data_IF_220308764990
#
_entry.id   IF_220308764990
#
_cell.length_a   1.000
_cell.length_b   1.000
_cell.length_c   1.000
_cell.angle_alpha   90.00
_cell.angle_beta   90.00
_cell.angle_gamma   90.00
#
_symmetry.space_group_name_H-M   'P 1'
#
loop_
_entity.id
_entity.type
_entity.pdbx_description
1 polymer ?
#
# COMPACT_ATOMS: atom_id res chain seq x y z
N UNK A 1 11.88 -10.81 1.31
CA UNK A 1 12.46 -9.20 0.82
C UNK A 1 13.61 -9.31 1.63
N UNK A 2 14.88 -8.75 1.38
CA UNK A 2 16.03 -8.85 2.31
C UNK A 2 15.85 -8.14 3.69
N UNK A 3 16.24 -8.78 4.53
CA UNK A 3 15.86 -8.43 6.15
C UNK A 3 16.01 -6.52 6.09
N UNK A 4 16.83 -5.94 5.26
CA UNK A 4 17.11 -5.03 5.14
C UNK A 4 16.44 -3.88 4.48
N UNK A 5 15.39 -4.46 3.60
CA UNK A 5 14.52 -3.12 3.13
C UNK A 5 13.67 -3.14 3.62
N UNK A 6 13.07 -4.59 4.20
CA UNK A 6 11.75 -3.93 5.05
C UNK A 6 12.05 -3.20 6.58
N UNK A 7 13.38 -3.01 7.27
CA UNK A 7 14.28 -2.38 8.36
C UNK A 7 13.91 -1.12 7.98
N UNK A 8 14.50 -0.62 6.72
CA UNK A 8 14.17 0.47 5.89
C UNK A 8 13.11 1.41 5.77
N UNK A 9 11.93 0.19 5.57
CA UNK A 9 10.78 0.90 5.24
C UNK A 9 9.64 1.15 6.65
N UNK A 10 10.46 0.36 7.40
CA UNK A 10 9.48 0.31 8.93
C UNK A 10 10.03 1.98 9.39
N UNK A 11 11.30 2.35 9.54
CA UNK A 11 11.83 3.77 10.01
C UNK A 11 11.17 4.78 9.44
N UNK A 12 11.10 4.41 8.15
CA UNK A 12 10.80 5.75 7.19
C UNK A 12 9.14 6.07 7.94
N UNK A 13 8.39 5.07 7.78
CA UNK A 13 7.39 5.06 8.32
C UNK A 13 6.59 5.27 9.55
N UNK A 14 7.68 5.04 10.77
CA UNK A 14 7.35 5.46 11.69
C UNK A 14 7.70 6.85 12.20
N UNK A 15 8.98 7.53 11.10
CA UNK A 15 9.71 9.08 10.94
C UNK A 15 8.71 10.11 10.25
N UNK A 16 7.62 9.19 9.39
CA UNK A 16 6.55 9.86 8.67
C UNK A 16 5.58 10.26 9.77
N UNK A 17 5.27 8.74 10.53
CA UNK A 17 4.23 9.00 11.38
C UNK A 17 4.03 10.26 12.40
N UNK A 18 5.24 10.09 13.21
CA UNK A 18 5.86 11.06 14.52
C UNK A 18 5.19 12.26 13.50
N UNK A 19 6.46 12.80 12.39
CA UNK A 19 6.22 14.28 12.07
C UNK A 19 4.47 14.43 11.58
N UNK A 20 3.96 13.43 11.11
CA UNK A 20 2.23 13.90 10.88
C UNK A 20 1.53 14.06 12.68
N UNK A 21 1.87 13.05 13.32
CA UNK A 21 1.18 13.48 14.72
C UNK A 21 1.85 15.25 15.86
N UNK A 22 2.97 15.07 14.93
CA UNK A 22 3.16 16.11 16.09
C UNK A 22 2.79 17.47 14.69
N UNK A 23 3.12 17.86 13.56
CA UNK A 23 2.67 18.56 13.05
C UNK A 23 1.01 18.76 13.05
N UNK A 24 0.33 17.69 13.17
CA UNK A 24 -1.31 17.91 13.65
C UNK A 24 -1.54 18.56 14.88
N UNK A 25 -0.65 18.16 16.03
CA UNK A 25 -0.80 18.81 17.57
C UNK A 25 -0.21 20.33 17.37
N UNK A 26 0.59 20.43 16.71
CA UNK A 26 1.53 21.62 16.36
C UNK A 26 0.09 22.95 15.87
N UNK A 27 -0.10 22.11 14.83
CA UNK A 27 -1.44 22.86 14.48
C UNK A 27 -2.66 23.08 15.52
N UNK A 28 -3.21 22.50 16.32
CA UNK A 28 -4.25 22.51 17.45
C UNK A 28 -3.93 23.58 18.36
N UNK A 29 -2.33 23.97 18.28
CA UNK A 29 -1.74 24.59 19.41
C UNK A 29 -2.15 26.04 18.76
N UNK A 30 -1.44 25.88 17.62
CA UNK A 30 -1.06 27.17 16.44
C UNK A 30 -2.91 27.90 16.02
N UNK A 31 -4.02 27.13 16.64
CA UNK A 31 -5.22 27.64 15.89
C UNK A 31 -6.16 28.20 16.64
N UNK A 32 -5.76 29.77 16.25
CA UNK A 32 -6.93 30.58 16.58
C UNK A 32 -8.10 30.65 16.93
N UNK A 33 -8.85 29.36 17.75
CA UNK A 33 -10.40 29.15 17.84
C UNK A 33 -11.45 30.23 17.32
N UNK A 34 -10.94 31.17 17.60
CA UNK A 34 -11.74 32.21 17.65
C UNK A 34 -11.70 33.40 16.22
N UNK A 35 -10.95 32.85 15.75
CA UNK A 35 -10.90 33.36 13.91
C UNK A 35 -11.51 33.05 13.01
N UNK A 36 -11.46 31.65 13.29
CA UNK A 36 -12.02 30.61 12.11
C UNK A 36 -13.48 30.40 11.69
N UNK A 37 -14.48 30.85 12.94
CA UNK A 37 -15.71 30.84 12.66
C UNK A 37 -16.25 31.37 11.69
N UNK A 38 -16.32 32.38 11.32
CA UNK A 38 -16.74 33.46 9.82
C UNK A 38 -16.12 32.63 9.26
N UNK A 39 -16.93 31.36 8.12
CA UNK A 39 -17.55 30.62 7.17
C UNK A 39 -16.45 30.16 6.60
N UNK A 40 -17.08 28.77 6.00
CA UNK A 40 -15.87 27.81 4.77
C UNK A 40 -15.00 27.16 5.05
N UNK A 41 -14.41 27.39 6.78
CA UNK A 41 -12.88 26.52 6.83
C UNK A 41 -13.52 25.39 7.77
N UNK A 42 -14.29 25.18 7.65
CA UNK A 42 -14.63 23.68 9.06
C UNK A 42 -13.57 22.24 8.37
N UNK A 43 -13.38 22.23 7.23
CA UNK A 43 -12.26 21.13 7.03
C UNK A 43 -10.97 21.91 7.82
N UNK A 44 -10.62 22.70 7.93
CA UNK A 44 -9.25 23.17 8.38
C UNK A 44 -9.40 22.99 10.28
N UNK A 45 -10.36 23.22 10.02
CA UNK A 45 -10.46 22.58 12.10
C UNK A 45 -10.60 21.19 12.55
N UNK A 46 -11.02 20.37 11.35
CA UNK A 46 -10.89 19.11 11.89
C UNK A 46 -9.44 18.36 10.84
N UNK A 47 -8.83 18.99 10.41
CA UNK A 47 -7.68 18.70 9.21
C UNK A 47 -6.81 17.85 10.51
N UNK A 48 -6.24 18.68 11.38
CA UNK A 48 -5.29 18.54 12.48
C UNK A 48 -5.62 17.39 13.07
N UNK A 49 -6.90 16.87 13.60
CA UNK A 49 -7.40 15.66 13.71
C UNK A 49 -7.11 14.47 12.90
N UNK A 50 -7.45 14.57 11.90
CA UNK A 50 -7.06 13.65 10.75
C UNK A 50 -5.87 13.66 10.67
N UNK A 51 -4.53 14.58 10.92
CA UNK A 51 -3.33 14.23 10.78
C UNK A 51 -2.89 13.46 11.87
N UNK A 52 -2.99 13.60 13.24
CA UNK A 52 -2.95 12.88 14.03
C UNK A 52 -4.13 11.40 14.04
N UNK A 53 -4.51 11.08 13.80
CA UNK A 53 -5.50 10.02 13.50
C UNK A 53 -4.82 8.92 12.81
N UNK A 54 -4.29 9.94 11.71
CA UNK A 54 -3.42 9.39 10.48
C UNK A 54 -2.11 8.52 10.52
N UNK A 55 -1.73 9.63 11.18
CA UNK A 55 -0.71 9.57 12.44
C UNK A 55 -0.51 8.83 13.15
N UNK A 56 -1.20 8.43 14.22
CA UNK A 56 -1.13 7.10 15.08
C UNK A 56 -1.54 5.59 14.00
N UNK A 57 -2.47 6.11 13.21
CA UNK A 57 -2.86 4.80 11.99
C UNK A 57 -1.28 4.28 11.64
N UNK A 58 -0.37 5.45 11.44
CA UNK A 58 0.97 4.65 10.40
C UNK A 58 1.48 3.62 11.42
N UNK A 59 1.11 4.78 12.80
CA UNK A 59 2.57 3.95 13.48
C UNK A 59 2.17 2.43 14.54
N UNK A 60 0.66 2.90 14.25
CA UNK A 60 0.07 1.10 14.94
C UNK A 60 0.01 0.03 13.83
N UNK A 61 0.45 0.57 12.67
CA UNK A 61 0.21 -0.80 11.78
C UNK A 61 1.64 -1.13 11.67
N UNK A 62 2.50 -0.91 12.36
CA UNK A 62 3.53 -1.34 12.75
C UNK A 62 4.49 -2.09 13.80
N UNK A 63 3.71 -1.65 14.76
CA UNK A 63 3.51 -2.04 16.02
C UNK A 63 2.32 -3.67 16.05
N UNK A 64 1.79 -3.06 15.30
CA UNK A 64 -0.06 -4.33 15.74
C UNK A 64 -0.48 -4.61 14.65
N UNK A 65 0.44 -5.21 13.78
CA UNK A 65 -0.23 -5.48 11.98
C UNK A 65 -1.69 -6.36 12.62
N UNK A 66 -1.62 -7.57 13.32
CA UNK A 66 -3.15 -7.97 13.29
C UNK A 66 -3.95 -7.22 13.63
N UNK A 67 -4.06 -6.31 13.83
CA UNK A 67 -4.95 -5.56 14.88
C UNK A 67 -5.76 -4.87 13.30
N UNK A 68 -4.46 -4.06 12.52
CA UNK A 68 -4.86 -3.49 11.51
C UNK A 68 -5.36 -4.49 10.44
N UNK A 69 -5.15 -6.00 10.02
CA UNK A 69 -5.26 -6.70 9.06
C UNK A 69 -6.39 -6.81 9.15
N UNK A 70 -7.21 -6.73 10.79
CA UNK A 70 -8.65 -6.94 10.94
C UNK A 70 -9.29 -5.90 10.75
N UNK A 71 -9.08 -4.23 11.30
CA UNK A 71 -10.18 -3.48 11.02
C UNK A 71 -9.38 -2.38 9.72
N UNK A 72 -8.51 -2.70 9.16
CA UNK A 72 -7.65 -1.64 8.00
C UNK A 72 -7.25 -1.83 7.33
N UNK A 73 -7.55 -3.21 6.49
CA UNK A 73 -7.34 -3.99 5.59
C UNK A 73 -6.82 -3.12 4.36
N UNK A 74 -7.02 -2.30 4.15
CA UNK A 74 -6.72 -1.16 3.16
C UNK A 74 -5.15 -1.02 3.31
N UNK A 75 -5.25 -0.28 4.35
CA UNK A 75 -3.86 0.26 4.68
C UNK A 75 -2.62 -0.64 5.24
N UNK A 76 -3.55 -2.39 5.21
CA UNK A 76 -1.78 -3.27 5.38
C UNK A 76 -1.34 -3.83 3.77
N UNK A 77 -2.45 -3.06 2.90
CA UNK A 77 -1.50 -3.44 1.20
C UNK A 77 -0.41 -1.99 0.99
N UNK A 78 0.74 -2.78 0.61
CA UNK A 78 1.07 -1.70 -0.11
C UNK A 78 0.55 -0.44 -1.02
N UNK A 79 -0.44 -0.79 -1.99
CA UNK A 79 -1.54 -0.30 -2.77
C UNK A 79 -1.90 0.98 -1.55
N UNK A 80 -2.45 0.62 -0.89
CA UNK A 80 -3.41 1.05 0.24
C UNK A 80 -2.54 2.61 0.96
N UNK A 81 -1.29 1.51 1.50
CA UNK A 81 -0.27 2.89 2.29
C UNK A 81 -0.16 3.96 0.88
N UNK A 82 0.35 3.38 -0.14
CA UNK A 82 0.44 4.57 -0.86
C UNK A 82 -0.32 5.54 -1.84
N UNK A 83 -1.75 5.22 -1.63
CA UNK A 83 -2.67 6.18 -2.08
C UNK A 83 -3.07 7.01 -0.98
N UNK A 84 -3.14 6.33 0.05
CA UNK A 84 -3.09 6.70 1.74
C UNK A 84 -2.38 8.18 1.74
N UNK A 85 -0.68 7.92 1.40
CA UNK A 85 0.34 8.73 1.93
C UNK A 85 0.18 10.21 0.74
N UNK A 86 -0.48 9.19 -0.90
CA UNK A 86 -0.55 10.82 -1.80
C UNK A 86 -1.55 11.76 -1.25
N UNK A 87 -2.91 10.86 -0.36
CA UNK A 87 -3.98 11.69 0.12
C UNK A 87 -3.46 12.25 1.40
N UNK A 88 -2.50 12.24 1.92
CA UNK A 88 -2.03 13.10 3.05
C UNK A 88 -1.13 13.98 2.60
N UNK A 89 -0.69 13.54 1.50
CA UNK A 89 0.44 14.72 0.82
C UNK A 89 -0.30 16.11 0.26
N UNK A 90 -1.58 15.62 -0.81
CA UNK A 90 -2.66 16.49 -0.94
C UNK A 90 -3.26 17.48 0.12
N UNK A 91 -3.62 16.55 1.12
CA UNK A 91 -4.45 17.72 2.10
C UNK A 91 -3.43 18.21 3.04
N UNK A 92 -2.05 18.12 3.15
CA UNK A 92 -0.85 18.48 3.88
C UNK A 92 -0.91 20.15 2.72
N UNK A 93 -0.83 20.23 1.66
CA UNK A 93 -0.37 21.38 0.74
C UNK A 93 -1.56 22.40 0.79
N UNK A 94 -3.02 21.62 1.01
CA UNK A 94 -4.31 23.16 1.52
C UNK A 94 -4.44 23.88 2.43
N UNK A 95 -3.14 22.55 3.77
CA UNK A 95 -3.88 22.98 5.41
C UNK A 95 -3.07 24.23 5.48
N UNK A 96 -1.50 24.47 5.04
CA UNK A 96 -0.24 25.11 5.77
C UNK A 96 -0.02 26.66 5.34
N UNK A 97 -0.81 26.54 3.98
CA UNK A 97 -0.39 27.53 2.73
C UNK A 97 -0.56 29.09 3.33
N UNK A 98 -1.22 29.16 5.08
CA UNK A 98 -1.85 30.37 5.57
C UNK A 98 -1.45 30.72 6.95
N UNK A 99 -0.34 29.54 7.46
CA UNK A 99 0.27 29.60 8.84
C UNK A 99 1.48 29.66 8.70
N UNK A 100 2.22 29.42 8.06
CA UNK A 100 3.32 29.29 7.49
C UNK A 100 3.96 30.68 6.53
N UNK A 101 4.41 31.66 7.15
CA UNK A 101 4.66 32.76 6.46
C UNK A 101 5.83 32.87 4.99
N UNK A 102 6.52 31.49 5.35
CA UNK A 102 7.10 30.73 4.39
C UNK A 102 6.64 29.65 4.04
N UNK A 103 6.21 29.85 2.42
CA UNK A 103 5.52 28.63 1.64
C UNK A 103 6.32 27.17 2.00
N UNK A 104 7.87 27.25 2.10
CA UNK A 104 8.76 25.89 1.86
C UNK A 104 8.72 24.94 2.58
N UNK A 105 8.53 24.49 4.16
CA UNK A 105 8.35 23.79 4.95
C UNK A 105 7.30 22.70 4.78
N UNK A 106 5.76 23.37 4.34
CA UNK A 106 4.57 22.76 4.11
C UNK A 106 5.17 21.50 2.84
N UNK A 107 5.44 23.03 1.91
CA UNK A 107 5.72 22.08 0.57
C UNK A 107 6.53 21.10 0.51
N UNK A 108 7.58 21.01 0.91
CA UNK A 108 8.92 20.40 1.22
C UNK A 108 8.09 18.68 1.71
N UNK A 109 7.38 18.77 2.72
CA UNK A 109 6.47 18.13 3.53
C UNK A 109 6.19 17.08 3.15
N UNK A 110 4.70 17.88 1.90
CA UNK A 110 3.83 17.13 1.11
C UNK A 110 4.57 16.65 0.11
N UNK A 111 5.80 17.11 -0.84
CA UNK A 111 6.83 16.38 -1.18
C UNK A 111 6.77 15.51 -1.35
N UNK A 112 7.66 15.09 0.33
CA UNK A 112 8.50 13.94 0.35
C UNK A 112 6.85 12.82 0.87
N UNK A 113 6.09 13.35 1.28
CA UNK A 113 4.72 12.19 1.89
C UNK A 113 4.34 11.66 0.35
N UNK A 114 4.01 12.41 -0.79
CA UNK A 114 3.98 12.52 -2.64
C UNK A 114 4.76 11.32 -3.02
N UNK A 115 6.31 11.56 -2.93
CA UNK A 115 7.22 10.27 -3.56
C UNK A 115 6.92 9.10 -2.62
N UNK A 116 7.21 9.29 -1.48
CA UNK A 116 6.97 7.96 -0.61
C UNK A 116 5.89 7.35 -1.38
N UNK A 117 4.45 8.03 -1.04
CA UNK A 117 2.86 7.48 -1.67
C UNK A 117 3.13 6.80 -3.27
N UNK A 118 3.87 7.41 -3.73
CA UNK A 118 4.18 7.03 -6.00
C UNK A 118 4.98 6.21 -5.53
N UNK A 119 6.06 5.71 -4.16
CA UNK A 119 7.23 4.73 -4.67
C UNK A 119 6.29 3.44 -4.07
N UNK A 120 5.30 4.07 -2.95
CA UNK A 120 4.72 2.36 -3.01
C UNK A 120 3.73 2.10 -3.97
N UNK A 121 2.95 2.97 -4.54
CA UNK A 121 1.90 2.43 -5.37
C UNK A 121 2.95 1.70 -6.73
N UNK A 122 3.92 2.24 -7.16
CA UNK A 122 4.84 1.43 -7.86
C UNK A 122 5.29 -0.11 -7.76
N UNK A 123 5.67 -0.09 -6.43
CA UNK A 123 5.87 -1.02 -5.97
C UNK A 123 4.76 -2.50 -5.71
N UNK A 124 3.74 -1.79 -5.74
CA UNK A 124 2.30 -3.04 -5.26
C UNK A 124 2.40 -3.09 -6.76
N UNK A 125 2.38 -2.22 -8.28
CA UNK A 125 2.01 -2.86 -9.20
C UNK A 125 3.34 -4.04 -9.46
N UNK A 126 4.53 -3.47 -9.58
CA UNK A 126 5.80 -4.91 -9.57
C UNK A 126 5.18 -6.08 -8.68
N UNK A 127 5.09 -5.58 -7.57
CA UNK A 127 4.47 -7.00 -6.27
C UNK A 127 3.26 -7.80 -7.11
N UNK A 128 2.34 -6.99 -7.44
CA UNK A 128 1.03 -7.70 -8.48
C UNK A 128 1.64 -8.76 -9.36
N UNK A 129 2.58 -8.13 -10.05
CA UNK A 129 3.33 -8.49 -11.51
C UNK A 129 3.81 -9.88 -11.53
N UNK A 130 4.54 -10.09 -10.13
CA UNK A 130 5.20 -10.82 -9.33
C UNK A 130 4.45 -12.04 -9.08
N UNK A 131 3.57 -11.95 -8.60
CA UNK A 131 2.46 -13.05 -7.86
C UNK A 131 1.92 -13.31 -8.80
N UNK A 132 1.34 -12.72 -10.40
CA UNK A 132 0.85 -13.17 -11.08
C UNK A 132 1.89 -14.61 -12.19
N UNK A 133 3.24 -13.93 -12.07
CA UNK A 133 4.08 -15.12 -12.69
C UNK A 133 4.37 -16.11 -11.93
N UNK A 134 4.28 -16.00 -10.63
CA UNK A 134 4.08 -17.36 -9.94
C UNK A 134 3.02 -18.19 -10.02
N UNK A 135 1.95 -17.59 -9.60
CA UNK A 135 0.82 -18.27 -10.16
C UNK A 135 0.59 -19.15 -11.76
N UNK A 136 1.08 -18.47 -12.78
CA UNK A 136 1.20 -19.27 -13.65
C UNK A 136 2.57 -20.26 -13.81
N UNK A 137 3.68 -20.47 -13.00
CA UNK A 137 4.26 -20.89 -13.01
C UNK A 137 3.98 -22.51 -12.10
N UNK A 138 2.97 -22.38 -11.15
CA UNK A 138 2.63 -23.18 -10.31
C UNK A 138 1.50 -23.93 -10.98
N UNK A 139 0.66 -23.31 -11.96
CA UNK A 139 -0.19 -24.01 -12.72
C UNK A 139 0.38 -24.92 -13.87
N UNK A 140 1.77 -24.26 -14.01
CA UNK A 140 2.08 -25.45 -15.23
C UNK A 140 2.98 -26.62 -14.49
N UNK A 141 3.82 -26.46 -13.45
CA UNK A 141 4.10 -27.18 -12.28
C UNK A 141 3.46 -28.52 -12.70
N UNK A 142 1.90 -28.02 -12.10
CA UNK A 142 0.47 -28.95 -11.57
C UNK A 142 0.39 -29.79 -13.11
N UNK A 143 0.07 -29.21 -14.24
CA UNK A 143 -0.51 -29.69 -15.41
C UNK A 143 0.84 -30.59 -15.61
N UNK A 144 2.58 -30.26 -15.43
CA UNK A 144 3.60 -31.39 -15.92
C UNK A 144 3.13 -32.20 -15.42
N UNK A 145 2.89 -32.25 -13.64
CA UNK A 145 3.05 -33.58 -12.85
C UNK A 145 1.30 -34.30 -13.11
N UNK A 146 0.69 -33.89 -13.45
CA UNK A 146 -0.64 -34.14 -13.89
C UNK A 146 -0.75 -35.42 -15.15
N UNK A 147 0.23 -34.67 -16.31
CA UNK A 147 0.53 -35.50 -17.51
C UNK A 147 1.54 -36.40 -17.21
N UNK A 148 2.32 -36.01 -16.32
CA UNK A 148 3.21 -37.33 -15.96
C UNK A 148 2.63 -38.55 -15.21
N UNK A 149 1.46 -38.13 -14.61
CA UNK A 149 0.95 -39.25 -13.75
C UNK A 149 -0.03 -40.26 -14.72
N UNK A 150 -0.59 -39.05 -15.69
CA UNK A 150 -1.63 -40.00 -16.69
C UNK A 150 -0.91 -40.71 -17.38
N UNK A 151 0.37 -39.99 -18.06
CA UNK A 151 1.66 -41.40 -18.86
C UNK A 151 1.77 -42.19 -18.42
N UNK A 152 2.02 -42.54 -16.95
CA UNK A 152 2.45 -43.67 -16.03
C UNK A 152 1.66 -44.76 -15.92
N UNK A 153 0.16 -43.95 -15.78
CA UNK A 153 -1.19 -45.44 -15.41
C UNK A 153 -1.39 -45.78 -16.59
N UNK A 154 -1.46 -45.00 -17.93
CA UNK A 154 -1.63 -45.55 -19.70
C UNK A 154 -0.70 -46.19 -19.56
N UNK A 155 -0.73 -47.58 -19.63
CA UNK A 155 -0.21 -48.70 -20.18
C UNK A 155 0.36 -48.49 -21.20
N UNK A 156 1.37 -48.72 -22.18
CA UNK A 156 2.31 -48.61 -23.71
C UNK A 156 1.00 -48.78 -24.31
N UNK A 157 0.57 -50.43 -24.22
CA UNK A 157 -0.68 -51.07 -25.17
C UNK A 157 -2.19 -49.89 -25.16
N UNK A 158 -2.53 -48.97 -23.93
CA UNK A 158 -3.36 -48.31 -24.40
C UNK A 158 -3.22 -46.96 -25.05
N UNK A 159 -2.18 -46.33 -24.60
CA UNK A 159 -1.37 -45.02 -25.59
C UNK A 159 -1.47 -45.42 -27.21
N UNK A 160 -1.20 -46.56 -27.46
CA UNK A 160 -1.21 -46.76 -28.79
C UNK A 160 -2.54 -47.43 -29.65
N UNK A 161 -3.19 -47.90 -28.30
CA UNK A 161 -4.77 -47.64 -28.51
C UNK A 161 -5.32 -46.36 -29.15
N UNK A 162 -5.12 -45.48 -28.07
CA UNK A 162 -5.90 -44.14 -28.16
C UNK A 162 -5.42 -43.19 -29.27
N UNK A 163 -4.55 -43.43 -29.73
CA UNK A 163 -3.67 -42.82 -30.75
C UNK A 163 -3.89 -43.12 -32.20
N UNK A 164 -4.41 -44.33 -31.97
CA UNK A 164 -4.73 -45.06 -33.44
C UNK A 164 -6.04 -45.15 -33.31
N UNK A 165 -6.96 -44.64 -32.58
CA UNK A 165 -8.45 -44.37 -32.66
C UNK A 165 -8.72 -43.02 -33.08
N UNK A 166 -7.73 -41.53 -32.53
CA UNK A 166 -7.28 -40.62 -32.94
C UNK A 166 -7.06 -40.66 -34.38
N UNK A 167 -6.29 -40.85 -34.89
CA UNK A 167 -5.86 -41.19 -36.09
C UNK A 167 -6.67 -41.68 -37.24
N UNK A 168 -8.29 -42.48 -36.75
CA UNK A 168 -9.37 -42.94 -37.43
C UNK A 168 -10.52 -42.18 -38.02
N UNK A 169 -9.85 -40.94 -37.03
CA UNK A 169 -11.23 -40.25 -36.89
C UNK A 169 -11.24 -38.58 -37.74
N UNK A 170 -9.81 -38.53 -37.71
CA UNK A 170 -9.71 -37.62 -38.92
C UNK A 170 -9.56 -38.11 -40.50
#
# INVERSE_FOLDING_TARGET
>A
MSSNAGKIIKIINICSSLVLSVAGVWRIVSLQIFKVLDTWYFFDFFMPFFMIILGIMLLVIEFKREFMEKYFLFLTTLLGRGIFNVFLSSMSVFAISDEFGTLLAPFIYSLILFVIGFFYILFSFFSVIQFYKRKQQIVSIIQCQINRKVNMMMSKKQIKKFTTILLDAN
#
